data_IF_198404833084
#
_entry.id   IF_198404833084
#
_cell.length_a   1.000
_cell.length_b   1.000
_cell.length_c   1.000
_cell.angle_alpha   90.00
_cell.angle_beta   90.00
_cell.angle_gamma   90.00
#
_symmetry.space_group_name_H-M   'P 1'
#
loop_
_entity.id
_entity.type
_entity.pdbx_description
1 polymer ?
#
# COMPACT_ATOMS: atom_id res chain seq x y z
N UNK A 1 32.08 -0.79 -8.44
CA UNK A 1 30.86 0.29 -8.01
C UNK A 1 31.95 1.32 -7.15
N UNK A 2 30.97 2.58 -7.47
CA UNK A 2 31.43 3.94 -6.12
C UNK A 2 30.76 3.66 -4.78
N UNK A 3 31.00 3.81 -4.01
CA UNK A 3 30.74 4.05 -2.57
C UNK A 3 29.49 5.52 -2.40
N UNK A 4 28.73 5.53 -2.04
CA UNK A 4 28.07 6.67 -1.44
C UNK A 4 28.33 7.24 -0.04
N UNK A 5 28.07 8.32 -0.16
CA UNK A 5 27.71 8.65 1.72
C UNK A 5 26.26 8.59 1.42
N UNK A 6 26.01 8.22 3.21
CA UNK A 6 24.54 8.48 3.24
C UNK A 6 23.96 9.90 3.04
N UNK A 7 24.71 10.73 3.61
CA UNK A 7 24.10 12.80 3.39
C UNK A 7 24.04 13.14 1.41
N UNK A 8 24.28 11.57 0.70
CA UNK A 8 24.06 12.17 -0.46
C UNK A 8 22.45 12.21 -1.07
N UNK A 9 21.96 10.85 -0.12
CA UNK A 9 20.73 10.77 -0.41
C UNK A 9 19.71 11.79 0.17
N UNK A 10 20.13 12.59 1.24
CA UNK A 10 19.52 13.87 1.72
C UNK A 10 18.63 14.45 0.96
N UNK A 11 17.42 14.85 1.17
CA UNK A 11 16.66 15.82 0.34
C UNK A 11 15.30 16.09 1.56
N UNK A 12 14.34 17.34 0.68
CA UNK A 12 13.23 17.60 1.32
C UNK A 12 12.15 16.35 1.05
N UNK A 13 11.55 15.76 2.61
CA UNK A 13 10.73 15.23 2.14
C UNK A 13 9.29 15.61 1.42
N UNK A 14 9.20 14.45 0.39
CA UNK A 14 7.98 14.95 -0.35
C UNK A 14 6.97 13.85 -0.29
N UNK A 15 5.61 13.82 -0.32
CA UNK A 15 4.72 12.78 -0.41
C UNK A 15 4.70 13.01 -2.34
N UNK A 16 3.79 12.03 -2.17
CA UNK A 16 3.04 11.54 -3.77
C UNK A 16 1.58 12.08 -3.96
N UNK A 17 0.86 11.99 -2.46
CA UNK A 17 -0.67 12.50 -2.56
C UNK A 17 -0.79 13.33 -3.03
N UNK A 18 -1.28 13.20 -4.48
CA UNK A 18 -2.00 14.45 -5.49
C UNK A 18 -3.05 15.88 -4.84
N UNK A 19 -3.75 15.25 -3.86
CA UNK A 19 -5.24 16.02 -3.78
C UNK A 19 -4.56 17.00 -2.44
N UNK A 20 -3.62 16.35 -1.75
CA UNK A 20 -3.24 17.07 -0.30
C UNK A 20 -2.16 18.42 -0.44
N UNK A 21 -2.67 19.64 -0.08
CA UNK A 21 -1.94 20.63 -0.35
C UNK A 21 -0.99 20.73 0.93
N UNK A 22 -0.47 20.36 2.04
CA UNK A 22 0.50 20.09 2.92
C UNK A 22 1.20 19.88 2.64
N UNK A 23 2.56 20.67 2.36
CA UNK A 23 3.94 20.48 2.34
C UNK A 23 4.84 20.46 3.41
N UNK A 24 5.83 19.19 3.49
CA UNK A 24 6.48 19.14 4.49
C UNK A 24 7.96 19.84 3.88
N UNK A 25 8.17 20.71 5.35
CA UNK A 25 9.14 21.13 5.25
C UNK A 25 10.46 20.27 6.31
N UNK A 26 10.85 19.26 6.63
CA UNK A 26 11.34 18.66 6.85
C UNK A 26 12.54 17.82 5.81
N UNK A 27 13.05 17.33 6.01
CA UNK A 27 14.61 16.74 5.55
C UNK A 27 14.33 15.12 5.68
N UNK A 28 14.96 14.38 4.73
CA UNK A 28 14.72 12.92 5.13
C UNK A 28 15.58 12.18 3.79
N UNK A 29 15.86 11.16 3.99
CA UNK A 29 17.07 10.50 3.16
C UNK A 29 15.87 9.22 1.95
N UNK A 30 16.46 9.89 1.10
CA UNK A 30 15.55 9.12 0.11
C UNK A 30 16.19 7.74 -0.56
N UNK A 31 14.80 6.60 0.02
CA UNK A 31 14.81 5.09 -0.21
C UNK A 31 14.56 4.56 -1.76
N UNK A 32 13.26 5.26 -2.29
CA UNK A 32 12.88 4.90 -3.51
C UNK A 32 13.05 6.10 -4.51
N UNK A 33 13.63 5.40 -5.38
CA UNK A 33 13.54 6.59 -6.57
C UNK A 33 12.24 6.50 -7.20
N UNK A 34 12.31 8.60 -7.37
CA UNK A 34 11.08 9.14 -7.72
C UNK A 34 10.96 9.34 -9.21
N UNK A 35 9.96 9.64 -10.30
CA UNK A 35 10.52 9.57 -11.35
C UNK A 35 11.25 11.12 -11.51
N UNK A 36 11.92 11.70 -12.29
CA UNK A 36 12.76 12.69 -12.22
C UNK A 36 13.62 12.99 -10.93
N UNK A 37 14.01 12.44 -10.33
CA UNK A 37 14.66 12.65 -8.82
C UNK A 37 16.58 11.57 -9.44
N UNK A 38 17.01 11.63 -8.63
CA UNK A 38 18.17 11.03 -8.49
C UNK A 38 18.02 9.23 -7.95
N UNK A 39 18.59 8.54 -8.08
CA UNK A 39 18.37 7.31 -7.45
C UNK A 39 18.60 7.33 -5.64
N UNK A 40 17.68 6.50 -5.40
CA UNK A 40 17.56 6.37 -4.00
C UNK A 40 18.51 5.11 -3.02
N UNK A 41 18.67 5.29 -2.09
CA UNK A 41 19.22 4.16 -1.16
C UNK A 41 19.13 2.99 -1.82
N UNK A 42 17.58 2.70 -1.65
CA UNK A 42 17.36 1.05 -2.46
C UNK A 42 18.33 0.39 -4.03
N UNK A 43 18.44 1.56 -4.75
CA UNK A 43 18.98 1.67 -6.13
C UNK A 43 20.22 1.39 -5.93
N UNK A 44 21.04 1.86 -5.57
CA UNK A 44 22.60 2.09 -4.80
C UNK A 44 22.78 0.39 -4.79
N UNK A 45 22.00 -0.43 -3.66
CA UNK A 45 22.04 -0.91 -2.66
C UNK A 45 22.09 -2.42 -3.63
N UNK A 46 20.34 -2.33 -3.98
CA UNK A 46 19.85 -3.30 -4.73
C UNK A 46 19.44 -3.28 -6.23
N UNK A 47 20.20 -2.76 -7.51
CA UNK A 47 19.62 -2.35 -8.29
C UNK A 47 18.37 -3.48 -8.81
N UNK A 48 18.11 -3.08 -9.76
CA UNK A 48 16.93 -3.72 -10.67
C UNK A 48 17.53 -4.79 -11.11
N UNK A 49 17.21 -6.49 -11.53
CA UNK A 49 17.77 -7.30 -12.73
C UNK A 49 16.56 -7.98 -13.14
N UNK A 50 16.73 -8.87 -14.12
CA UNK A 50 15.93 -9.68 -15.29
C UNK A 50 15.60 -10.91 -13.80
N UNK A 51 16.51 -11.16 -12.85
CA UNK A 51 15.76 -12.36 -12.13
C UNK A 51 15.71 -11.99 -10.71
N UNK A 52 16.02 -10.28 -10.47
CA UNK A 52 15.44 -9.92 -8.99
C UNK A 52 14.76 -8.31 -9.14
N UNK A 53 13.20 -8.99 -9.56
CA UNK A 53 12.79 -7.69 -9.23
C UNK A 53 12.76 -6.53 -8.18
N UNK A 54 12.48 -5.46 -8.51
CA UNK A 54 12.68 -4.46 -7.61
C UNK A 54 12.14 -4.30 -6.12
N UNK A 55 12.45 -4.56 -5.31
CA UNK A 55 11.86 -4.60 -3.58
C UNK A 55 11.50 -3.08 -3.80
N UNK A 56 9.80 -3.33 -3.13
CA UNK A 56 8.74 -2.07 -2.98
C UNK A 56 9.26 -1.58 -1.44
N UNK A 57 10.48 -0.61 -1.54
CA UNK A 57 10.58 -0.31 0.49
C UNK A 57 9.72 1.02 0.53
N UNK A 58 9.50 1.43 1.90
CA UNK A 58 9.58 2.81 2.18
C UNK A 58 9.64 3.94 1.25
N UNK A 59 9.61 4.69 1.65
CA UNK A 59 9.81 5.78 0.28
C UNK A 59 11.28 6.75 1.09
N UNK A 60 11.00 6.76 2.44
CA UNK A 60 12.37 7.71 2.79
C UNK A 60 12.60 7.13 4.31
N UNK A 61 13.67 7.29 4.63
CA UNK A 61 14.46 7.31 6.31
C UNK A 61 14.55 8.41 6.36
N UNK A 62 14.40 8.80 8.06
CA UNK A 62 14.36 10.23 9.01
C UNK A 62 14.46 9.73 10.14
N UNK A 63 15.49 10.63 10.48
CA UNK A 63 16.31 10.64 11.77
C UNK A 63 15.67 11.72 12.39
N UNK A 64 14.81 11.73 13.98
CA UNK A 64 14.04 12.68 14.69
C UNK A 64 14.23 12.21 16.06
N UNK A 65 14.63 13.26 16.71
CA UNK A 65 15.40 13.19 18.63
C UNK A 65 15.45 11.31 18.63
N UNK A 66 17.02 11.94 18.08
CA UNK A 66 17.71 10.32 17.79
C UNK A 66 17.26 8.75 17.38
N UNK A 67 15.71 8.98 17.16
CA UNK A 67 15.18 7.87 16.32
C UNK A 67 15.25 7.52 15.20
N UNK A 68 15.11 6.36 14.45
CA UNK A 68 15.51 5.91 12.88
C UNK A 68 13.71 5.40 12.80
N UNK A 69 13.59 6.82 11.70
CA UNK A 69 11.81 6.19 11.39
C UNK A 69 12.14 5.87 9.66
N UNK A 70 11.61 4.89 9.29
CA UNK A 70 11.14 4.01 7.72
C UNK A 70 9.87 5.08 7.90
N UNK A 71 9.86 5.64 7.03
CA UNK A 71 8.27 6.68 6.73
C UNK A 71 7.81 6.01 4.94
N UNK A 72 6.59 5.82 5.07
CA UNK A 72 5.80 5.60 3.69
C UNK A 72 4.78 6.24 3.68
N UNK A 73 5.13 7.31 2.61
CA UNK A 73 3.28 7.87 2.48
C UNK A 73 2.92 7.67 1.28
N UNK A 74 0.92 6.71 2.42
CA UNK A 74 0.74 5.66 1.24
C UNK A 74 -0.67 7.04 1.03
N UNK A 75 -1.05 6.63 -0.43
CA UNK A 75 -2.15 7.36 -1.04
C UNK A 75 -3.13 6.24 -1.20
N UNK A 76 -4.00 6.39 0.05
CA UNK A 76 -4.70 5.58 0.34
C UNK A 76 -6.08 5.51 -0.77
N UNK A 77 -6.50 6.00 -1.46
CA UNK A 77 -7.08 7.11 -2.19
C UNK A 77 -7.17 6.43 -3.39
N UNK A 78 -6.09 6.81 -3.92
CA UNK A 78 -5.45 6.38 -5.24
C UNK A 78 -5.28 4.71 -5.38
N UNK A 79 -4.73 4.09 -3.80
CA UNK A 79 -4.72 2.38 -3.97
C UNK A 79 -5.88 1.89 -4.06
N UNK A 80 -6.83 2.53 -3.66
CA UNK A 80 -8.59 1.88 -3.68
C UNK A 80 -9.15 2.00 -4.84
N UNK A 81 -8.38 2.89 -5.53
CA UNK A 81 -8.86 3.66 -6.93
C UNK A 81 -8.30 2.47 -8.24
N UNK A 82 -6.98 2.29 -8.19
CA UNK A 82 -6.14 1.09 -8.72
C UNK A 82 -6.47 -0.31 -8.77
N UNK A 83 -7.10 -0.27 -7.84
CA UNK A 83 -8.09 -1.79 -7.65
C UNK A 83 -9.06 -1.91 -8.50
N UNK A 84 -9.63 -1.26 -9.09
CA UNK A 84 -10.30 -1.38 -10.47
C UNK A 84 -10.06 -2.53 -11.90
N UNK A 85 -8.65 -2.56 -11.74
CA UNK A 85 -7.86 -3.59 -12.67
C UNK A 85 -8.12 -4.60 -12.26
N UNK A 86 -8.04 -5.26 -10.80
CA UNK A 86 -8.25 -6.52 -10.25
C UNK A 86 -9.73 -6.69 -10.20
N UNK A 87 -10.57 -5.94 -9.87
CA UNK A 87 -11.84 -6.22 -9.99
C UNK A 87 -12.86 -6.48 -11.67
N UNK A 88 -11.71 -5.94 -12.44
CA UNK A 88 -12.15 -6.06 -14.20
C UNK A 88 -11.09 -7.80 -14.06
N UNK A 89 -10.87 -8.13 -13.80
CA UNK A 89 -10.52 -9.79 -13.05
C UNK A 89 -11.23 -10.48 -12.97
N UNK A 90 -12.00 -9.40 -11.74
CA UNK A 90 -13.04 -10.93 -11.12
C UNK A 90 -14.15 -10.60 -12.20
N UNK A 91 -14.52 -9.42 -12.40
CA UNK A 91 -15.82 -9.01 -13.53
C UNK A 91 -15.28 -10.17 -14.44
N UNK A 92 -14.12 -10.48 -15.45
CA UNK A 92 -14.42 -11.74 -16.57
C UNK A 92 -14.47 -12.98 -15.82
N UNK A 93 -14.13 -13.57 -14.65
CA UNK A 93 -14.93 -14.65 -14.14
C UNK A 93 -15.74 -14.62 -14.01
N UNK A 94 -16.77 -13.71 -13.12
CA UNK A 94 -18.06 -13.38 -13.11
C UNK A 94 -18.89 -13.43 -14.10
N UNK A 95 -18.36 -12.97 -15.31
CA UNK A 95 -18.89 -12.70 -16.99
C UNK A 95 -18.70 -14.33 -17.10
N UNK A 96 -17.79 -15.25 -17.15
CA UNK A 96 -17.37 -16.53 -17.81
C UNK A 96 -18.07 -17.70 -16.92
N UNK A 97 -18.77 -17.30 -15.99
CA UNK A 97 -19.46 -17.68 -14.95
C UNK A 97 -20.90 -17.87 -15.29
N UNK A 98 -21.56 -16.31 -15.29
CA UNK A 98 -22.87 -16.10 -15.85
C UNK A 98 -23.23 -17.04 -17.46
N UNK A 99 -21.87 -16.65 -18.31
CA UNK A 99 -22.14 -16.99 -19.70
C UNK A 99 -21.79 -18.25 -19.84
N UNK A 100 -21.28 -19.56 -18.63
CA UNK A 100 -21.48 -20.82 -18.71
C UNK A 100 -22.33 -21.41 -17.98
N UNK A 101 -22.99 -21.00 -17.16
CA UNK A 101 -24.33 -21.78 -16.41
C UNK A 101 -25.68 -21.12 -16.55
N UNK A 102 -26.02 -20.15 -16.82
CA UNK A 102 -27.38 -19.05 -17.17
C UNK A 102 -27.72 -19.13 -18.43
N UNK A 103 -29.59 -19.68 -18.36
CA UNK A 103 -30.16 -19.17 -19.43
C UNK A 103 -30.00 -17.88 -20.07
N UNK A 104 -30.25 -17.89 -21.50
CA UNK A 104 -30.14 -16.36 -22.28
C UNK A 104 -31.14 -15.44 -21.32
N UNK A 105 -32.12 -15.93 -21.04
CA UNK A 105 -32.97 -14.54 -20.37
C UNK A 105 -32.88 -14.19 -19.20
N UNK A 106 -32.41 -15.31 -18.43
CA UNK A 106 -31.74 -14.40 -16.99
C UNK A 106 -29.85 -13.83 -17.29
N UNK A 107 -29.60 -14.33 -17.97
CA UNK A 107 -28.18 -13.56 -18.36
C UNK A 107 -27.97 -12.36 -18.75
N UNK A 108 -29.28 -11.66 -19.02
CA UNK A 108 -29.39 -10.22 -19.71
C UNK A 108 -29.47 -9.15 -18.80
N UNK A 109 -30.21 -9.67 -17.87
CA UNK A 109 -30.46 -8.49 -16.79
C UNK A 109 -28.85 -8.32 -15.74
N UNK A 110 -28.51 -9.66 -15.23
CA UNK A 110 -27.14 -9.46 -14.69
C UNK A 110 -25.76 -9.18 -15.64
N UNK A 111 -25.68 -9.00 -16.83
CA UNK A 111 -24.40 -9.04 -17.53
C UNK A 111 -24.91 -7.27 -17.46
N UNK A 112 -25.86 -6.69 -17.77
CA UNK A 112 -26.00 -4.97 -17.19
C UNK A 112 -25.30 -4.48 -15.84
N UNK A 113 -25.73 -5.58 -14.75
CA UNK A 113 -25.32 -4.80 -13.78
C UNK A 113 -23.76 -5.54 -13.39
N UNK A 114 -23.56 -6.26 -13.48
CA UNK A 114 -21.73 -7.06 -13.90
C UNK A 114 -21.02 -6.12 -14.15
N UNK A 115 -21.60 -5.77 -16.27
CA UNK A 115 -20.68 -4.37 -16.94
C UNK A 115 -20.80 -3.49 -15.83
N UNK A 116 -21.46 -2.86 -14.99
CA UNK A 116 -21.77 -1.84 -13.70
C UNK A 116 -20.86 -2.29 -12.81
N UNK A 117 -20.80 -3.05 -12.67
CA UNK A 117 -19.66 -2.71 -11.34
C UNK A 117 -18.89 -2.54 -11.22
N UNK A 118 -19.13 -1.32 -10.26
CA UNK A 118 -17.98 -0.07 -10.55
C UNK A 118 -17.81 -0.25 -8.74
N UNK A 119 -18.32 -1.16 -7.57
CA UNK A 119 -18.06 -0.86 -6.57
C UNK A 119 -18.74 -2.64 -5.62
N UNK A 120 -17.84 -2.65 -4.44
CA UNK A 120 -17.86 -3.93 -3.94
C UNK A 120 -19.34 -4.11 -3.27
N UNK A 121 -20.08 -3.51 -2.94
CA UNK A 121 -21.62 -3.35 -2.54
C UNK A 121 -22.10 -4.06 -3.73
N UNK A 122 -22.00 -3.69 -5.29
CA UNK A 122 -22.73 -4.98 -5.71
C UNK A 122 -21.99 -5.92 -6.20
N UNK A 123 -20.69 -6.63 -5.71
CA UNK A 123 -20.97 -7.95 -5.84
C UNK A 123 -20.90 -8.44 -4.81
N UNK A 124 -20.98 -8.16 -3.56
CA UNK A 124 -21.95 -8.78 -2.57
C UNK A 124 -23.49 -9.34 -3.31
N UNK A 125 -24.49 -8.60 -4.12
CA UNK A 125 -25.49 -8.79 -4.70
C UNK A 125 -25.07 -10.22 -5.43
N UNK A 126 -24.49 -10.39 -6.84
CA UNK A 126 -23.68 -10.87 -7.93
C UNK A 126 -23.48 -12.40 -6.82
N UNK A 127 -22.83 -12.17 -5.54
CA UNK A 127 -22.21 -13.73 -4.66
C UNK A 127 -23.37 -14.08 -4.09
N UNK A 128 -24.49 -13.05 -3.96
CA UNK A 128 -26.46 -13.77 -3.70
C UNK A 128 -26.75 -14.71 -3.92
N UNK A 129 -26.33 -13.69 -5.03
CA UNK A 129 -27.29 -14.23 -6.67
C UNK A 129 -26.62 -15.53 -7.61
N UNK A 130 -25.16 -15.38 -7.04
CA UNK A 130 -24.55 -16.95 -7.89
C UNK A 130 -24.08 -18.41 -6.64
N UNK A 131 -25.37 -17.93 -5.30
CA UNK A 131 -25.13 -19.00 -4.43
C UNK A 131 -26.14 -19.79 -4.96
N UNK A 132 -27.23 -19.64 -6.15
CA UNK A 132 -28.35 -20.62 -6.19
C UNK A 132 -26.90 -21.01 -7.52
N UNK A 133 -26.65 -20.59 -8.10
CA UNK A 133 -25.72 -21.73 -9.11
C UNK A 133 -25.13 -22.38 -8.59
N UNK A 134 -25.05 -24.09 -9.53
CA UNK A 134 -24.02 -24.45 -8.64
C UNK A 134 -22.36 -24.36 -9.02
N UNK A 135 -21.58 -24.45 -8.54
CA UNK A 135 -20.15 -24.53 -8.86
C UNK A 135 -19.11 -25.23 -8.44
N UNK A 136 -18.28 -25.79 -9.35
CA UNK A 136 -17.50 -26.62 -8.73
C UNK A 136 -16.64 -26.19 -7.54
N UNK A 137 -16.08 -27.24 -6.38
CA UNK A 137 -15.36 -26.28 -5.24
C UNK A 137 -14.21 -25.44 -5.90
N UNK A 138 -13.52 -25.99 -7.18
CA UNK A 138 -12.62 -25.03 -7.70
C UNK A 138 -12.76 -23.67 -8.31
N UNK A 139 -13.35 -24.00 -8.98
CA UNK A 139 -14.03 -22.21 -9.36
C UNK A 139 -14.85 -21.16 -8.02
N UNK A 140 -15.87 -22.28 -6.98
CA UNK A 140 -15.84 -21.46 -5.59
C UNK A 140 -14.78 -21.40 -4.71
N UNK A 141 -13.73 -22.06 -4.73
CA UNK A 141 -12.67 -21.46 -4.37
C UNK A 141 -12.04 -20.21 -4.81
N UNK A 142 -11.46 -20.16 -6.04
CA UNK A 142 -10.68 -19.60 -6.66
C UNK A 142 -11.55 -18.28 -6.81
N UNK A 143 -12.96 -18.00 -6.64
CA UNK A 143 -14.13 -16.99 -6.71
C UNK A 143 -13.98 -16.46 -5.64
N UNK A 144 -14.11 -16.75 -4.53
CA UNK A 144 -13.76 -16.41 -3.00
C UNK A 144 -12.81 -15.81 -2.35
N UNK A 145 -11.71 -16.63 -2.91
CA UNK A 145 -10.28 -16.13 -2.88
C UNK A 145 -9.90 -14.96 -3.77
N UNK A 146 -10.50 -14.28 -4.63
CA UNK A 146 -10.97 -13.00 -5.58
C UNK A 146 -11.16 -12.44 -4.98
N UNK A 147 -12.31 -12.36 -4.67
CA UNK A 147 -13.49 -11.67 -3.46
C UNK A 147 -12.48 -10.73 -2.70
N UNK A 148 -11.88 -11.99 -1.42
CA UNK A 148 -11.30 -11.75 -0.01
C UNK A 148 -9.53 -10.79 -0.81
N UNK A 149 -9.44 -11.16 -1.80
CA UNK A 149 -8.07 -10.27 -2.63
C UNK A 149 -8.46 -8.90 -3.06
N UNK A 150 -9.78 -9.04 -3.41
CA UNK A 150 -10.02 -7.19 -3.74
C UNK A 150 -10.66 -6.77 -2.95
N UNK A 151 -10.48 -6.90 -1.46
CA UNK A 151 -11.31 -6.60 -0.50
C UNK A 151 -10.57 -5.19 -0.01
N UNK A 152 -11.30 -3.75 -0.19
CA UNK A 152 -10.37 -2.60 -0.21
C UNK A 152 -9.11 -2.87 1.18
N UNK A 153 -9.85 -3.44 2.42
CA UNK A 153 -9.01 -3.55 3.80
C UNK A 153 -7.96 -4.80 3.11
N UNK A 154 -8.33 -5.80 2.77
CA UNK A 154 -7.13 -6.80 2.64
C UNK A 154 -5.76 -6.38 1.51
N UNK A 155 -6.22 -5.16 0.43
CA UNK A 155 -5.20 -4.94 -0.59
C UNK A 155 -4.17 -3.70 0.68
N UNK A 156 -4.98 -2.78 0.73
CA UNK A 156 -3.92 -2.04 1.45
C UNK A 156 -3.19 -2.50 2.54
N UNK A 157 -4.10 -3.56 3.58
CA UNK A 157 -2.91 -4.92 4.78
C UNK A 157 -1.78 -5.12 3.81
N UNK A 158 -2.17 -6.01 2.90
CA UNK A 158 -1.05 -6.66 1.83
C UNK A 158 -0.22 -5.68 1.32
N UNK A 159 -0.40 -4.45 0.75
CA UNK A 159 0.36 -3.53 0.41
C UNK A 159 1.47 -3.22 1.30
N UNK A 160 1.01 -2.88 2.75
CA UNK A 160 1.70 -2.09 3.38
C UNK A 160 2.86 -2.97 4.24
N UNK A 161 2.25 -4.41 4.59
CA UNK A 161 2.82 -5.91 4.88
C UNK A 161 4.01 -6.20 3.74
N UNK A 162 3.79 -6.01 2.71
CA UNK A 162 5.04 -6.29 2.21
C UNK A 162 6.31 -4.96 1.96
N UNK A 163 5.44 -3.68 1.84
CA UNK A 163 6.14 -2.68 2.04
C UNK A 163 6.88 -3.18 3.25
N UNK A 164 7.05 -2.87 4.64
CA UNK A 164 7.67 -3.10 5.69
C UNK A 164 8.28 -4.72 5.71
N UNK A 165 8.16 -5.53 4.65
CA UNK A 165 9.24 -6.80 4.43
C UNK A 165 10.28 -6.52 4.08
N UNK A 166 9.57 -5.72 2.55
CA UNK A 166 10.94 -5.16 1.48
C UNK A 166 11.79 -4.41 2.29
N UNK A 167 11.60 -3.32 3.31
CA UNK A 167 11.93 -2.40 4.22
C UNK A 167 13.35 -2.93 5.00
N UNK A 168 13.00 -4.18 5.95
CA UNK A 168 13.56 -5.17 6.62
C UNK A 168 14.69 -5.78 5.72
N UNK A 169 14.61 -6.25 4.60
CA UNK A 169 15.15 -6.99 3.84
C UNK A 169 16.41 -6.05 2.96
N UNK A 170 15.85 -4.40 3.05
CA UNK A 170 16.99 -3.74 2.42
C UNK A 170 17.63 -2.94 3.58
N UNK A 171 17.00 -3.05 5.01
CA UNK A 171 17.96 -2.84 5.95
C UNK A 171 19.17 -3.82 6.38
N UNK A 172 18.87 -5.13 5.94
CA UNK A 172 19.94 -6.46 5.95
C UNK A 172 20.89 -6.12 4.82
N UNK A 173 20.58 -5.75 4.09
CA UNK A 173 21.45 -5.41 2.53
C UNK A 173 22.26 -4.33 2.91
N UNK A 174 21.66 -3.06 3.69
CA UNK A 174 22.44 -2.13 3.81
C UNK A 174 23.35 -1.92 5.33
N UNK A 175 22.73 -3.26 6.19
CA UNK A 175 23.58 -2.79 7.09
C UNK A 175 25.00 -4.39 7.13
N UNK A 176 24.61 -5.18 6.20
CA UNK A 176 25.56 -6.30 5.82
C UNK A 176 26.78 -5.92 5.88
N UNK A 177 27.89 -6.50 6.73
CA UNK A 177 29.33 -5.90 7.49
C UNK A 177 29.90 -5.88 6.03
N UNK A 178 29.28 -7.10 4.83
CA UNK A 178 30.12 -7.02 3.34
C UNK A 178 29.69 -5.83 1.99
N UNK A 179 28.75 -5.15 2.84
CA UNK A 179 27.50 -4.14 2.22
C UNK A 179 28.94 -2.71 1.97
N UNK A 180 29.57 -2.49 1.17
CA UNK A 180 30.85 -1.63 1.09
C UNK A 180 29.78 0.10 0.01
N UNK A 181 28.72 -0.14 -0.27
CA UNK A 181 28.14 0.90 -1.49
C UNK A 181 27.77 1.75 -0.30
N UNK A 182 27.65 1.44 0.93
CA UNK A 182 27.11 2.84 1.53
C UNK A 182 27.59 3.13 3.13
N UNK A 183 28.84 4.23 2.80
CA UNK A 183 29.15 4.90 4.12
C UNK A 183 28.64 5.81 4.79
N UNK A 184 29.10 6.30 6.37
CA UNK A 184 28.47 6.95 6.91
C UNK A 184 27.12 6.52 7.57
N UNK A 185 26.49 5.60 7.69
CA UNK A 185 25.10 5.37 8.47
C UNK A 185 25.09 5.28 9.76
N UNK A 186 23.66 5.46 9.97
CA UNK A 186 23.56 5.88 10.96
C UNK A 186 23.38 4.46 11.90
N UNK A 187 23.98 4.37 13.47
CA UNK A 187 24.28 3.35 14.09
C UNK A 187 23.01 1.82 14.19
N UNK A 188 23.77 1.26 14.37
CA UNK A 188 22.93 -0.11 13.62
C UNK A 188 22.42 -0.83 15.46
N UNK A 189 22.74 -0.01 16.52
CA UNK A 189 21.91 -0.31 17.47
C UNK A 189 21.15 0.78 17.90
N UNK A 190 20.41 1.90 16.23
CA UNK A 190 19.36 2.05 16.90
C UNK A 190 18.14 2.01 16.59
N UNK A 191 16.70 1.88 17.27
CA UNK A 191 16.23 1.25 17.09
C UNK A 191 15.07 1.95 16.11
N UNK A 192 14.44 0.46 15.12
CA UNK A 192 14.14 1.34 13.88
C UNK A 192 12.52 1.46 13.88
N UNK A 193 11.62 2.03 13.63
CA UNK A 193 9.84 2.29 13.57
C UNK A 193 9.53 2.37 12.30
N UNK A 194 8.42 2.41 11.73
CA UNK A 194 7.53 2.33 10.77
C UNK A 194 6.51 3.08 10.71
N UNK A 195 6.52 4.11 10.27
CA UNK A 195 5.78 5.33 9.60
C UNK A 195 4.65 5.01 8.20
N UNK A 196 3.60 4.69 8.83
CA UNK A 196 2.60 4.93 7.56
C UNK A 196 2.14 6.11 7.76
N UNK A 197 2.45 6.66 7.06
CA UNK A 197 1.56 8.49 6.81
C UNK A 197 0.84 8.60 5.42
N UNK A 198 -0.42 9.16 5.94
CA UNK A 198 -1.25 9.06 5.29
C UNK A 198 -2.44 10.19 5.10
N UNK A 199 -3.09 10.61 3.99
CA UNK A 199 -3.79 12.05 3.88
C UNK A 199 -5.46 11.94 4.07
N UNK A 200 -6.37 12.20 5.44
CA UNK A 200 -7.58 12.27 5.12
C UNK A 200 -8.23 13.50 4.05
N UNK A 201 -8.95 13.01 3.10
CA UNK A 201 -9.37 12.99 2.58
C UNK A 201 -10.63 13.89 3.58
N UNK A 202 -11.38 15.25 3.42
CA UNK A 202 -12.59 15.94 4.09
C UNK A 202 -13.41 15.50 3.51
N UNK A 203 -14.98 15.69 4.09
CA UNK A 203 -16.43 15.89 3.27
C UNK A 203 -16.60 15.97 1.67
N UNK A 204 -15.58 17.14 1.73
CA UNK A 204 -16.45 18.12 1.06
C UNK A 204 -15.18 18.27 -0.09
N UNK A 205 -13.95 17.80 -0.28
CA UNK A 205 -12.67 17.01 -0.81
C UNK A 205 -13.49 15.83 -1.54
N UNK A 206 -14.10 15.14 -0.52
CA UNK A 206 -14.55 13.32 -0.96
C UNK A 206 -15.81 13.56 -1.83
N UNK A 207 -16.58 14.51 -1.90
CA UNK A 207 -17.80 14.97 -2.03
C UNK A 207 -17.26 15.52 -3.83
N UNK A 208 -16.52 16.24 -4.07
CA UNK A 208 -15.92 16.30 -5.58
C UNK A 208 -15.35 15.13 -6.44
N UNK A 209 -14.57 14.64 -5.81
CA UNK A 209 -14.39 13.07 -6.17
C UNK A 209 -15.41 12.42 -6.19
N UNK A 210 -16.39 12.19 -5.30
CA UNK A 210 -17.84 11.73 -5.00
C UNK A 210 -19.27 11.71 -5.65
N UNK A 211 -18.48 13.07 -6.72
CA UNK A 211 -20.12 12.96 -7.59
C UNK A 211 -19.90 12.91 -8.85
N UNK A 212 -18.29 12.11 -8.71
CA UNK A 212 -18.43 11.35 -10.36
C UNK A 212 -18.19 9.48 -10.62
N UNK A 213 -18.44 9.24 -8.78
CA UNK A 213 -18.30 7.64 -8.83
C UNK A 213 -18.57 7.63 -7.44
N UNK A 214 -19.44 6.12 -7.51
CA UNK A 214 -20.08 4.84 -6.70
C UNK A 214 -19.87 5.13 -4.68
N UNK A 215 -18.20 5.85 -4.97
CA UNK A 215 -17.41 5.90 -3.49
C UNK A 215 -18.45 6.33 -2.10
N UNK A 216 -19.42 6.99 -2.58
CA UNK A 216 -19.99 8.34 -1.17
C UNK A 216 -19.91 7.39 -0.08
N UNK A 217 -19.83 5.93 0.18
CA UNK A 217 -20.12 5.75 1.32
C UNK A 217 -18.98 5.05 2.19
N UNK A 218 -18.22 5.24 1.87
CA UNK A 218 -16.81 4.81 2.47
C UNK A 218 -16.50 5.81 3.17
N UNK A 219 -16.07 5.88 4.43
CA UNK A 219 -15.25 6.78 5.41
C UNK A 219 -13.89 6.24 5.37
N UNK A 220 -13.01 6.49 4.13
CA UNK A 220 -11.67 6.20 4.41
C UNK A 220 -11.12 6.29 5.88
N UNK A 221 -11.29 7.19 6.92
CA UNK A 221 -10.99 7.27 8.23
C UNK A 221 -11.05 5.39 8.71
N UNK A 222 -12.20 5.73 8.88
CA UNK A 222 -12.80 4.50 9.56
C UNK A 222 -12.23 2.74 8.94
N UNK A 223 -11.87 3.46 8.01
CA UNK A 223 -11.06 1.55 7.14
C UNK A 223 -10.02 1.94 7.99
N UNK A 224 -8.71 2.34 8.54
CA UNK A 224 -7.53 2.39 9.15
C UNK A 224 -7.99 1.54 10.25
N UNK A 225 -8.56 1.92 11.54
CA UNK A 225 -8.98 1.62 12.16
C UNK A 225 -8.98 -0.31 12.37
N UNK A 226 -9.66 -0.89 11.62
CA UNK A 226 -9.05 -2.18 11.63
C UNK A 226 -7.93 -2.78 10.79
N UNK A 227 -7.61 -2.13 10.31
CA UNK A 227 -6.13 -2.34 9.15
C UNK A 227 -5.25 -2.45 10.49
N UNK A 228 -5.03 -1.17 11.38
CA UNK A 228 -3.97 -1.02 12.52
C UNK A 228 -3.40 -2.09 13.00
N UNK A 229 -5.05 -2.96 14.03
CA UNK A 229 -4.85 -4.17 14.47
C UNK A 229 -4.09 -4.98 13.45
N UNK A 230 -5.14 -5.60 12.59
CA UNK A 230 -4.55 -7.11 11.47
C UNK A 230 -3.24 -6.44 11.42
N UNK A 231 -2.80 -5.53 10.60
CA UNK A 231 -1.76 -5.32 10.73
C UNK A 231 -0.29 -5.59 11.73
N UNK A 232 -0.18 -5.43 12.83
CA UNK A 232 0.11 -5.54 13.88
C UNK A 232 0.21 -7.06 13.97
N UNK A 233 -0.80 -7.36 13.86
CA UNK A 233 -1.38 -8.85 14.32
C UNK A 233 -0.72 -9.76 13.30
N UNK A 234 -0.58 -9.83 11.74
CA UNK A 234 -0.04 -10.15 10.92
C UNK A 234 1.46 -10.16 10.39
N UNK A 235 2.17 -8.63 11.40
CA UNK A 235 3.47 -8.49 11.73
C UNK A 235 4.24 -9.26 12.46
N UNK A 236 3.39 -9.56 13.72
CA UNK A 236 4.00 -10.69 15.07
C UNK A 236 4.20 -11.60 14.83
N UNK A 237 2.83 -12.05 13.31
CA UNK A 237 3.96 -13.26 13.38
C UNK A 237 5.00 -13.71 12.24
N UNK A 238 5.56 -12.27 11.67
CA UNK A 238 6.71 -12.61 11.08
C UNK A 238 8.25 -12.46 12.38
N UNK A 239 9.08 -12.69 11.57
CA UNK A 239 10.63 -12.38 11.82
C UNK A 239 11.29 -11.39 11.42
N UNK A 240 11.43 -10.41 12.40
CA UNK A 240 12.08 -9.18 11.87
C UNK A 240 13.52 -9.17 12.84
N UNK A 241 14.61 -8.37 11.34
CA UNK A 241 16.01 -8.34 12.46
C UNK A 241 16.15 -6.92 13.03
N UNK A 242 15.95 -5.87 12.08
CA UNK A 242 16.02 -4.85 12.20
C UNK A 242 15.30 -3.74 12.53
N UNK A 243 13.69 -4.08 11.95
CA UNK A 243 12.44 -3.50 12.18
C UNK A 243 12.04 -3.75 13.18
N UNK A 244 11.50 -3.13 14.46
CA UNK A 244 10.14 -2.99 15.44
C UNK A 244 9.37 -3.03 14.88
N UNK A 245 8.14 -4.25 14.68
CA UNK A 245 7.26 -4.79 14.31
C UNK A 245 6.26 -4.72 15.48
N UNK A 246 6.48 -4.45 16.68
CA UNK A 246 5.71 -3.81 18.20
C UNK A 246 5.28 -2.22 17.92
N UNK A 247 5.72 -1.61 17.19
CA UNK A 247 6.25 0.08 16.95
C UNK A 247 5.81 0.51 15.35
N UNK A 248 4.46 0.13 14.71
CA UNK A 248 4.22 0.82 13.99
C UNK A 248 3.46 1.66 13.98
N UNK A 249 3.47 3.11 13.65
CA UNK A 249 2.27 4.01 13.19
C UNK A 249 2.05 4.15 12.24
N UNK A 250 0.32 4.54 12.34
CA UNK A 250 -0.03 5.12 11.42
C UNK A 250 -0.81 6.26 11.72
N UNK A 251 -0.15 7.30 10.95
CA UNK A 251 -0.40 8.81 11.44
C UNK A 251 -1.38 9.73 10.21
N UNK A 252 -2.13 10.50 10.03
CA UNK A 252 -2.88 11.35 9.15
C UNK A 252 -1.29 12.36 8.87
N UNK A 253 -1.03 12.94 8.03
CA UNK A 253 -0.06 13.23 7.28
C UNK A 253 -0.08 15.03 8.06
N UNK A 254 -1.04 15.38 8.30
CA UNK A 254 -1.35 16.81 9.07
C UNK A 254 -0.52 16.38 10.16
N UNK A 255 -1.00 15.40 11.21
CA UNK A 255 -0.17 15.21 12.44
C UNK A 255 1.16 14.64 12.16
N UNK A 256 1.79 14.04 11.23
CA UNK A 256 3.16 13.88 10.97
C UNK A 256 3.89 15.21 10.97
N UNK A 257 3.42 16.16 10.10
CA UNK A 257 3.81 17.33 10.14
C UNK A 257 3.93 18.11 11.72
N UNK A 258 2.87 18.38 12.12
CA UNK A 258 2.29 18.99 13.50
C UNK A 258 3.64 18.13 14.92
N UNK A 259 4.06 16.98 14.54
CA UNK A 259 4.49 16.52 15.74
C UNK A 259 5.62 16.38 15.46
N UNK A 260 5.94 15.93 13.96
CA UNK A 260 7.87 15.25 13.88
C UNK A 260 8.63 16.71 13.20
N UNK A 261 7.90 17.19 12.53
CA UNK A 261 8.36 18.27 10.82
C UNK A 261 8.53 19.52 11.66
N UNK A 262 7.83 19.81 12.96
CA UNK A 262 7.94 21.25 13.64
C UNK A 262 8.99 21.18 14.15
N UNK A 263 9.82 22.46 14.52
CA UNK A 263 10.95 22.50 14.79
C UNK A 263 10.38 23.73 16.03
#
# INVERSE_FOLDING_TARGET
MTTRDWDSFREKLEHEINSCPISIDAQGYRVDAKKGKPEGIRDHCCPETKDNPRLKSCDYFYLHEQKFFCIEFSDLHRQYIDRDAKFQKINGLANRLLIEQLPREDRRELLKEVKGLKVFTQVKRVIQQLRSVPLSKEDEHSFLQGIREAEPLAIILNEIVKKFQDTDLLLKTIYHPECDKICNLPDRAMFRYFFVVWHPHNQTKLKELYDNDVLSEIDIGRLFDPIQDNLRDTLRQKSFELLNSEQIFLLPLFMFKTRYCSH
#
